data_IF_104368647813
#
_entry.id   IF_104368647813
#
_cell.length_a   1.000
_cell.length_b   1.000
_cell.length_c   1.000
_cell.angle_alpha   90.00
_cell.angle_beta   90.00
_cell.angle_gamma   90.00
#
_symmetry.space_group_name_H-M   'P 1'
#
loop_
_entity.id
_entity.type
_entity.pdbx_description
1 polymer ?
#
# COMPACT_ATOMS: atom_id res chain seq x y z
N UNK A 1 23.29 19.74 57.04
CA UNK A 1 24.32 19.73 56.07
C UNK A 1 24.36 18.32 55.46
N UNK A 2 23.49 17.39 54.91
CA UNK A 2 23.21 17.26 53.47
C UNK A 2 24.63 16.16 52.70
N UNK A 3 24.09 14.82 52.58
CA UNK A 3 23.43 14.73 51.20
C UNK A 3 23.28 13.12 50.83
N UNK A 4 22.01 13.42 50.54
CA UNK A 4 21.37 11.86 50.42
C UNK A 4 22.05 11.70 48.80
N UNK A 5 22.35 10.69 48.25
CA UNK A 5 22.43 10.57 46.82
C UNK A 5 20.60 9.61 46.34
N UNK A 6 20.65 10.88 45.33
CA UNK A 6 19.38 10.63 44.62
C UNK A 6 19.54 9.11 43.65
N UNK A 7 19.26 8.50 44.40
CA UNK A 7 18.77 6.98 42.70
C UNK A 7 17.59 7.44 42.13
N UNK A 8 17.93 7.90 40.86
CA UNK A 8 16.98 8.28 40.06
C UNK A 8 17.20 7.25 39.46
N UNK A 9 15.95 6.49 39.60
CA UNK A 9 15.63 5.13 38.89
C UNK A 9 15.12 5.42 37.22
N UNK A 10 16.16 4.67 36.57
CA UNK A 10 15.91 4.66 34.95
C UNK A 10 14.95 3.82 35.00
N UNK A 11 14.20 4.17 34.15
CA UNK A 11 12.42 3.56 33.60
C UNK A 11 13.36 2.93 32.64
N UNK A 12 13.02 1.79 31.81
CA UNK A 12 12.97 1.25 30.71
C UNK A 12 12.46 0.77 30.17
N UNK A 13 10.90 1.93 29.94
CA UNK A 13 10.11 1.48 29.05
C UNK A 13 9.78 2.42 27.74
N UNK A 14 10.18 2.66 27.06
CA UNK A 14 9.95 3.10 25.82
C UNK A 14 10.87 2.22 24.52
N UNK A 15 10.24 0.70 24.35
CA UNK A 15 10.58 0.09 23.51
C UNK A 15 9.54 -0.77 23.48
N UNK A 16 9.16 0.03 21.62
CA UNK A 16 8.44 -0.99 20.68
C UNK A 16 7.42 -0.12 19.57
N UNK A 17 7.56 1.31 19.60
CA UNK A 17 6.89 2.28 18.92
C UNK A 17 8.33 2.39 17.57
N UNK A 18 8.69 1.21 17.08
CA UNK A 18 9.71 1.43 15.94
C UNK A 18 9.04 2.53 15.53
N UNK A 19 9.92 3.03 14.99
CA UNK A 19 9.57 4.55 13.79
C UNK A 19 9.12 4.63 12.11
N UNK A 20 7.39 3.67 12.52
CA UNK A 20 7.54 3.04 11.10
C UNK A 20 6.78 4.23 10.28
N UNK A 21 7.16 5.49 10.65
CA UNK A 21 6.77 6.79 10.07
C UNK A 21 7.57 7.19 8.53
N UNK A 22 8.85 6.57 8.89
CA UNK A 22 9.90 6.32 7.39
C UNK A 22 9.45 5.21 6.72
N UNK A 23 8.63 4.43 6.92
CA UNK A 23 8.92 2.77 6.22
C UNK A 23 8.08 2.86 5.36
N UNK A 24 8.00 1.94 4.16
CA UNK A 24 7.40 2.33 2.92
C UNK A 24 6.42 1.09 3.61
N UNK A 25 5.22 1.28 2.88
CA UNK A 25 4.38 0.11 2.51
C UNK A 25 3.79 -0.12 1.42
N UNK A 26 3.72 -1.18 1.20
CA UNK A 26 3.51 -1.11 -0.75
C UNK A 26 2.21 -2.94 -0.73
N UNK A 27 1.21 -2.78 -1.02
CA UNK A 27 0.55 -3.88 -1.20
C UNK A 27 0.70 -3.78 -2.91
N UNK A 28 1.17 -5.31 -2.83
CA UNK A 28 1.12 -6.38 -4.20
C UNK A 28 -0.08 -7.20 -4.68
N UNK A 29 -0.12 -7.48 -5.66
CA UNK A 29 -1.28 -9.21 -5.97
C UNK A 29 -0.73 -9.42 -7.04
N UNK A 30 -0.01 -9.13 -7.39
CA UNK A 30 0.78 -9.87 -8.89
C UNK A 30 1.96 -10.56 -8.40
N UNK A 31 2.94 -10.01 -9.97
CA UNK A 31 4.07 -10.19 -9.53
C UNK A 31 5.02 -10.80 -9.30
N UNK A 32 4.95 -9.37 -8.13
CA UNK A 32 5.85 -8.55 -7.00
C UNK A 32 5.36 -9.39 -5.96
N UNK A 33 4.59 -10.17 -5.32
CA UNK A 33 4.47 -11.26 -4.85
C UNK A 33 5.19 -12.23 -4.46
N UNK A 34 5.66 -13.16 -3.41
CA UNK A 34 6.64 -14.19 -3.29
C UNK A 34 6.52 -15.27 -3.56
N UNK A 35 7.45 -16.18 -4.49
CA UNK A 35 7.39 -16.84 -5.45
C UNK A 35 7.38 -16.54 -6.72
N UNK A 36 7.30 -15.58 -7.36
CA UNK A 36 6.95 -14.48 -8.39
C UNK A 36 8.51 -14.20 -9.23
N UNK A 37 8.40 -14.00 -10.31
CA UNK A 37 9.97 -13.63 -11.17
C UNK A 37 10.44 -12.54 -10.62
N UNK A 38 9.36 -11.58 -10.46
CA UNK A 38 9.89 -10.18 -10.02
C UNK A 38 10.45 -10.03 -8.34
N UNK A 39 9.69 -10.87 -7.73
CA UNK A 39 10.34 -10.66 -6.04
C UNK A 39 11.48 -10.57 -5.68
N UNK A 40 12.14 -11.80 -6.05
CA UNK A 40 13.58 -11.73 -5.82
C UNK A 40 14.65 -10.69 -6.12
N UNK A 41 13.87 -9.81 -7.50
CA UNK A 41 14.68 -8.92 -8.05
C UNK A 41 14.37 -7.64 -7.51
N UNK A 42 13.07 -7.19 -6.95
CA UNK A 42 12.63 -5.97 -6.78
C UNK A 42 12.33 -5.88 -5.11
N UNK A 43 12.25 -7.00 -4.52
CA UNK A 43 12.01 -6.97 -2.84
C UNK A 43 12.70 -7.64 -2.41
N UNK A 44 14.16 -7.52 -2.80
CA UNK A 44 15.34 -8.19 -1.75
C UNK A 44 15.26 -6.93 -0.71
N UNK A 45 15.29 -7.81 0.27
CA UNK A 45 15.90 -6.81 1.38
C UNK A 45 14.12 -5.96 2.21
N UNK A 46 13.42 -6.81 1.96
CA UNK A 46 11.71 -6.64 2.48
C UNK A 46 12.22 -6.96 3.96
N UNK A 47 11.42 -5.93 5.11
CA UNK A 47 11.55 -6.12 6.13
C UNK A 47 10.19 -6.90 6.70
N UNK A 48 8.91 -7.35 6.14
CA UNK A 48 8.18 -7.73 6.22
C UNK A 48 7.34 -8.12 5.82
N UNK A 49 6.68 -9.42 5.41
CA UNK A 49 5.32 -9.38 4.29
C UNK A 49 4.27 -10.10 4.35
N UNK A 50 3.04 -9.58 4.77
CA UNK A 50 1.66 -10.01 5.38
C UNK A 50 0.82 -10.25 4.57
N UNK A 51 -0.19 -11.33 4.78
CA UNK A 51 -1.11 -11.46 4.12
C UNK A 51 -2.08 -10.02 3.96
N UNK A 52 -2.97 -9.63 3.07
CA UNK A 52 -3.10 -8.59 3.30
C UNK A 52 -4.72 -8.42 2.05
N UNK A 53 -5.68 -7.82 2.30
CA UNK A 53 -6.46 -7.34 1.54
C UNK A 53 -6.85 -6.13 1.31
N UNK A 54 -7.57 -5.42 -0.01
CA UNK A 54 -8.07 -4.42 -0.34
C UNK A 54 -8.84 -4.41 -1.24
N UNK A 55 -10.14 -3.71 -1.21
CA UNK A 55 -11.68 -3.75 -1.92
C UNK A 55 -11.09 -3.22 -3.49
N UNK A 56 -11.54 -3.57 -3.96
CA UNK A 56 -10.75 -3.61 -5.35
C UNK A 56 -11.81 -4.64 -6.62
N UNK A 57 -11.58 -4.76 -7.81
CA UNK A 57 -12.22 -5.84 -8.90
C UNK A 57 -10.43 -6.21 -9.45
N UNK A 58 -10.09 -7.45 -10.29
CA UNK A 58 -9.27 -8.04 -10.13
C UNK A 58 -9.06 -8.36 -11.67
N UNK A 59 -8.59 -8.00 -12.95
CA UNK A 59 -8.69 -8.47 -14.04
C UNK A 59 -7.07 -9.48 -14.53
N UNK A 60 -7.35 -9.96 -15.50
CA UNK A 60 -6.17 -10.86 -16.21
C UNK A 60 -5.98 -10.44 -17.80
N UNK A 61 -4.73 -9.31 -18.12
CA UNK A 61 -4.92 -9.13 -19.67
C UNK A 61 -4.69 -10.42 -20.32
N UNK A 62 -4.54 -10.16 -21.54
CA UNK A 62 -4.69 -11.21 -22.67
C UNK A 62 -3.13 -12.05 -22.45
N UNK A 63 -2.01 -11.45 -22.07
CA UNK A 63 -0.32 -11.49 -21.57
C UNK A 63 -0.43 -12.33 -20.28
N UNK A 64 -1.57 -12.52 -19.49
CA UNK A 64 -1.73 -13.33 -18.00
C UNK A 64 -1.39 -12.11 -16.86
N UNK A 65 -0.95 -10.99 -17.16
CA UNK A 65 -0.96 -9.53 -16.22
C UNK A 65 -1.42 -9.28 -15.77
N UNK A 66 -1.90 -9.76 -14.26
CA UNK A 66 -2.60 -9.10 -13.30
C UNK A 66 -3.21 -7.81 -13.38
N UNK A 67 -4.36 -7.06 -13.64
CA UNK A 67 -4.75 -5.58 -13.31
C UNK A 67 -5.68 -5.74 -12.15
N UNK A 68 -5.44 -4.38 -11.55
CA UNK A 68 -6.27 -3.59 -10.06
C UNK A 68 -6.77 -2.34 -10.69
N UNK A 69 -8.13 -2.94 -10.11
CA UNK A 69 -9.04 -1.70 -9.81
C UNK A 69 -9.48 -1.36 -8.52
N UNK A 70 -9.53 -0.22 -7.89
CA UNK A 70 -9.84 0.67 -6.74
C UNK A 70 -11.39 1.38 -7.08
N UNK A 71 -12.16 1.47 -5.93
CA UNK A 71 -12.93 2.58 -5.53
C UNK A 71 -12.53 3.71 -5.89
N UNK A 72 -12.60 4.78 -6.55
CA UNK A 72 -11.77 5.97 -6.63
C UNK A 72 -12.19 6.89 -5.15
N UNK A 73 -13.34 6.44 -4.53
CA UNK A 73 -13.83 7.28 -3.08
C UNK A 73 -12.69 6.19 -2.01
N UNK A 74 -12.09 5.22 -2.47
CA UNK A 74 -10.62 4.47 -1.66
C UNK A 74 -9.48 4.83 -1.50
N UNK A 75 -9.34 5.74 -3.13
CA UNK A 75 -7.80 6.76 -3.67
C UNK A 75 -7.72 7.85 -2.19
N UNK A 76 -6.95 7.81 -1.26
CA UNK A 76 -6.40 8.64 -0.40
C UNK A 76 -5.57 9.62 -0.70
N UNK A 77 -4.46 9.57 -1.91
CA UNK A 77 -3.41 9.93 -2.24
C UNK A 77 -2.87 9.59 -3.47
N UNK A 78 -3.10 10.27 -4.70
CA UNK A 78 -1.77 9.79 -5.95
C UNK A 78 0.21 9.60 -5.52
N UNK A 79 0.23 8.71 -6.30
CA UNK A 79 1.79 9.00 -5.79
C UNK A 79 2.38 10.28 -6.87
N UNK A 80 3.71 10.36 -6.37
CA UNK A 80 4.52 11.78 -6.92
C UNK A 80 6.11 11.08 -7.50
N UNK A 81 6.66 11.67 -8.08
CA UNK A 81 7.95 11.56 -8.24
C UNK A 81 8.86 11.80 -6.63
N UNK A 82 8.47 12.04 -5.65
CA UNK A 82 9.45 12.25 -4.37
C UNK A 82 8.72 11.00 -3.48
N UNK A 83 9.70 10.29 -3.38
CA UNK A 83 9.57 8.96 -2.63
C UNK A 83 9.30 9.23 -0.91
N UNK A 84 9.48 10.20 -0.65
CA UNK A 84 9.99 10.86 0.60
C UNK A 84 8.71 11.38 1.38
N UNK A 85 8.50 12.20 0.44
CA UNK A 85 6.71 12.65 0.72
C UNK A 85 5.90 11.89 0.02
N UNK A 86 5.92 10.69 -0.48
CA UNK A 86 4.72 9.94 -0.32
C UNK A 86 4.73 8.84 0.78
N UNK A 87 5.77 8.63 1.29
CA UNK A 87 5.85 7.88 2.68
C UNK A 87 5.30 9.30 4.12
N UNK A 88 5.76 10.45 3.96
CA UNK A 88 5.14 11.30 4.59
C UNK A 88 3.69 11.35 4.44
N UNK A 89 3.29 11.02 3.03
CA UNK A 89 1.87 11.21 3.00
C UNK A 89 1.09 10.06 3.75
N UNK A 90 1.87 8.75 3.70
CA UNK A 90 1.22 7.51 4.20
C UNK A 90 1.34 7.66 5.92
N UNK A 91 2.16 8.09 5.99
CA UNK A 91 2.39 8.45 7.90
C UNK A 91 1.44 9.04 8.66
N UNK A 92 0.84 10.34 7.30
CA UNK A 92 -0.29 11.14 7.37
C UNK A 92 -1.11 10.22 8.02
N UNK A 93 -1.79 9.55 7.22
CA UNK A 93 -3.11 9.31 7.07
C UNK A 93 -2.92 8.37 8.09
N UNK A 94 -1.61 6.95 8.53
CA UNK A 94 -1.54 6.13 9.43
C UNK A 94 -1.91 7.05 10.23
N UNK A 95 -1.64 7.87 11.01
CA UNK A 95 -2.08 8.76 12.37
C UNK A 95 -3.73 8.89 12.22
N UNK A 96 -3.95 9.79 11.01
CA UNK A 96 -5.40 10.16 11.44
C UNK A 96 -6.15 8.42 11.82
N UNK A 97 -6.16 7.31 10.98
CA UNK A 97 -6.59 6.39 10.86
C UNK A 97 -6.44 5.78 12.62
N UNK A 98 -5.16 5.69 13.25
CA UNK A 98 -5.43 5.90 14.40
C UNK A 98 -6.35 6.83 15.65
N UNK A 99 -6.98 7.45 14.91
CA UNK A 99 -8.10 8.32 15.89
C UNK A 99 -9.47 8.22 15.13
N UNK A 100 -10.05 7.52 15.82
CA UNK A 100 -11.38 6.96 15.40
C UNK A 100 -12.43 8.20 15.38
N UNK A 101 -12.07 9.51 15.83
CA UNK A 101 -12.82 10.59 16.37
C UNK A 101 -12.90 11.27 14.57
N UNK A 102 -12.24 10.89 13.92
CA UNK A 102 -11.08 11.76 12.81
C UNK A 102 -12.09 11.08 11.53
N UNK A 103 -12.62 9.99 11.54
CA UNK A 103 -13.13 9.33 9.99
C UNK A 103 -14.46 10.82 9.56
N UNK A 104 -13.93 11.26 8.23
CA UNK A 104 -14.92 11.53 7.61
C UNK A 104 -16.27 10.67 7.20
N UNK A 105 -17.42 10.87 7.21
CA UNK A 105 -18.10 9.79 7.12
C UNK A 105 -18.51 10.53 5.69
N UNK A 106 -17.62 9.30 5.09
CA UNK A 106 -18.27 9.24 3.08
C UNK A 106 -19.15 8.35 2.86
N UNK A 107 -20.78 8.63 2.85
CA UNK A 107 -21.31 7.96 2.26
C UNK A 107 -21.18 7.78 0.91
N UNK A 108 -20.72 7.01 -0.20
CA UNK A 108 -20.57 6.59 -1.38
C UNK A 108 -21.71 6.65 -1.74
N UNK A 109 -21.36 7.51 -2.81
CA UNK A 109 -22.26 7.73 -4.10
C UNK A 109 -22.16 7.10 -5.01
N UNK A 110 -23.62 6.46 -5.14
CA UNK A 110 -24.27 5.54 -6.20
C UNK A 110 -22.95 5.76 -7.79
N UNK A 111 -22.35 4.23 -7.86
CA UNK A 111 -21.65 3.75 -8.90
C UNK A 111 -22.39 2.61 -9.68
N UNK A 112 -23.20 2.49 -10.22
CA UNK A 112 -24.16 1.38 -11.15
C UNK A 112 -22.35 0.96 -11.88
N UNK A 113 -22.04 -0.20 -11.41
CA UNK A 113 -21.27 -1.47 -12.08
C UNK A 113 -21.35 -2.66 -10.86
N UNK A 114 -20.56 -3.82 -11.72
CA UNK A 114 -20.72 -4.70 -10.83
C UNK A 114 -19.87 -4.52 -9.24
N UNK A 115 -20.24 -5.55 -7.87
CA UNK A 115 -20.13 -4.75 -6.66
C UNK A 115 -18.19 -5.04 -6.28
N UNK A 116 -18.12 -4.05 -5.71
CA UNK A 116 -16.18 -4.01 -5.09
C UNK A 116 -16.13 -5.61 -4.72
N UNK A 117 -15.24 -6.24 -4.97
CA UNK A 117 -14.74 -7.38 -4.15
C UNK A 117 -13.96 -7.42 -3.22
N UNK A 118 -13.48 -8.09 -2.67
CA UNK A 118 -11.91 -7.99 -1.79
C UNK A 118 -10.78 -8.87 -2.82
N UNK A 119 -9.53 -8.52 -2.81
CA UNK A 119 -8.58 -8.69 -3.53
C UNK A 119 -7.52 -8.79 -2.60
N UNK A 120 -7.09 -10.10 -2.87
CA UNK A 120 -6.08 -11.01 -2.05
C UNK A 120 -4.82 -10.54 -2.02
N UNK A 121 -3.59 -10.29 -1.56
CA UNK A 121 -2.36 -10.17 -1.79
C UNK A 121 -1.48 -10.11 -1.00
N UNK A 122 -0.21 -9.28 -0.76
CA UNK A 122 0.54 -9.00 0.10
C UNK A 122 1.23 -7.63 0.79
N UNK A 123 1.37 -7.09 1.82
CA UNK A 123 1.72 -5.94 2.03
C UNK A 123 3.21 -6.36 2.60
N UNK A 124 4.25 -5.68 1.78
CA UNK A 124 5.77 -5.64 1.86
C UNK A 124 6.26 -4.26 2.39
N UNK A 125 7.04 -4.07 3.42
CA UNK A 125 7.47 -3.32 4.41
C UNK A 125 9.22 -3.12 3.96
N UNK A 126 9.22 -1.63 3.67
CA UNK A 126 10.51 -1.56 3.27
C UNK A 126 11.01 -0.34 4.04
N UNK A 127 12.44 0.08 4.35
CA UNK A 127 13.11 0.69 5.04
C UNK A 127 13.88 2.22 3.79
N UNK A 128 14.13 1.56 2.61
CA UNK A 128 14.86 2.08 1.90
C UNK A 128 13.87 2.91 0.46
N UNK A 129 12.72 3.46 1.09
CA UNK A 129 11.97 4.32 0.01
C UNK A 129 12.24 4.85 -1.40
N UNK A 130 13.10 5.62 -1.20
CA UNK A 130 13.79 6.29 -2.22
C UNK A 130 14.45 4.96 -3.37
N UNK A 131 15.31 4.32 -3.08
CA UNK A 131 15.47 3.28 -3.63
C UNK A 131 14.74 2.52 -4.73
N UNK A 132 13.83 1.86 -3.50
CA UNK A 132 12.57 1.16 -3.59
C UNK A 132 11.73 1.42 -4.88
N UNK A 133 10.68 2.55 -4.48
CA UNK A 133 10.12 3.17 -5.55
C UNK A 133 11.05 3.49 -6.39
N UNK A 134 11.40 4.31 -6.87
CA UNK A 134 12.49 4.33 -7.85
C UNK A 134 12.83 2.87 -8.97
N UNK A 135 12.74 1.87 -8.60
CA UNK A 135 12.98 0.18 -8.73
C UNK A 135 11.69 -0.11 -9.64
N UNK A 136 10.76 0.26 -8.50
CA UNK A 136 9.46 -0.18 -8.98
C UNK A 136 8.78 0.72 -10.12
N UNK A 137 8.37 1.81 -9.87
CA UNK A 137 8.08 2.50 -10.64
C UNK A 137 8.42 2.31 -12.01
N UNK A 138 10.13 2.54 -12.26
CA UNK A 138 10.28 1.79 -13.65
C UNK A 138 10.19 0.62 -14.76
N UNK A 139 9.99 -0.65 -13.30
CA UNK A 139 9.13 -1.65 -13.53
C UNK A 139 8.04 -1.67 -14.14
N UNK A 140 6.73 -1.17 -13.52
CA UNK A 140 5.46 -0.87 -13.77
C UNK A 140 5.43 0.35 -14.32
N UNK A 141 6.20 1.25 -15.14
CA UNK A 141 5.86 2.15 -16.24
C UNK A 141 5.26 3.36 -15.26
N UNK A 142 5.44 3.85 -14.33
CA UNK A 142 4.75 4.64 -13.42
C UNK A 142 5.84 6.03 -13.74
N UNK A 143 4.55 7.01 -14.52
CA UNK A 143 5.44 8.57 -14.78
C UNK A 143 3.99 9.50 -14.02
N UNK A 144 4.41 10.01 -13.19
CA UNK A 144 3.44 11.21 -12.60
C UNK A 144 3.50 12.40 -13.93
N UNK A 145 2.03 12.61 -14.30
CA UNK A 145 1.79 13.29 -14.86
C UNK A 145 2.01 13.57 -16.45
N UNK A 146 2.70 11.61 -17.14
CA UNK A 146 2.51 11.34 -18.09
C UNK A 146 1.48 10.20 -18.52
N UNK A 147 1.66 9.73 -19.35
CA UNK A 147 0.62 8.37 -19.81
C UNK A 147 1.40 6.86 -18.85
N UNK A 148 0.28 6.84 -18.11
CA UNK A 148 1.04 5.33 -17.11
C UNK A 148 0.27 4.52 -17.35
N UNK A 149 0.99 2.90 -17.48
CA UNK A 149 0.43 1.76 -17.42
C UNK A 149 -0.36 1.31 -16.19
N UNK A 150 0.54 1.31 -15.23
CA UNK A 150 0.22 1.65 -13.74
C UNK A 150 0.17 2.80 -12.93
N UNK A 151 -0.89 3.26 -12.37
CA UNK A 151 -0.76 4.47 -11.67
C UNK A 151 -0.72 3.97 -10.06
N UNK A 152 0.65 4.54 -9.21
CA UNK A 152 0.37 4.27 -7.56
C UNK A 152 -0.18 4.97 -6.96
N UNK A 153 -1.67 4.42 -6.35
CA UNK A 153 -2.32 5.15 -5.37
C UNK A 153 -1.95 4.49 -3.77
N UNK A 154 -2.41 5.45 -3.10
CA UNK A 154 -2.66 5.18 -1.56
C UNK A 154 -4.12 4.94 -1.31
N UNK A 155 -3.92 3.58 -0.92
CA UNK A 155 -5.42 2.95 -0.39
C UNK A 155 -5.37 2.29 1.25
N UNK A 156 -6.36 2.26 1.62
CA UNK A 156 -6.75 1.80 2.54
C UNK A 156 -6.91 0.16 2.68
N UNK A 157 -5.63 -0.66 3.10
CA UNK A 157 -5.55 -1.95 3.19
C UNK A 157 -5.91 -2.48 4.36
N UNK A 158 -6.39 -4.00 4.82
CA UNK A 158 -6.54 -4.86 5.43
C UNK A 158 -5.75 -5.30 6.10
N UNK A 159 -5.13 -5.35 7.01
CA UNK A 159 -3.73 -6.53 7.46
C UNK A 159 -4.19 -7.34 8.44
N UNK A 160 -4.15 -8.19 8.53
CA UNK A 160 -4.74 -8.49 10.56
C UNK A 160 -5.62 -8.13 11.55
N UNK A 161 -6.54 -7.52 10.49
CA UNK A 161 -8.14 -7.03 11.04
C UNK A 161 -7.89 -5.61 11.02
N UNK A 162 -6.84 -4.89 10.91
CA UNK A 162 -6.62 -3.42 11.16
C UNK A 162 -6.14 -2.82 9.62
N UNK A 163 -7.10 -1.60 9.28
CA UNK A 163 -6.62 -0.90 8.40
C UNK A 163 -5.66 -0.29 8.00
N UNK A 164 -4.59 -0.08 7.12
CA UNK A 164 -2.97 0.47 7.31
C UNK A 164 -3.19 0.86 5.71
N UNK A 165 -3.10 2.34 6.08
CA UNK A 165 -2.67 2.82 4.38
C UNK A 165 -0.99 2.21 3.79
N UNK A 166 -1.81 1.99 2.44
CA UNK A 166 -0.38 1.45 1.75
C UNK A 166 -0.47 1.80 0.03
N UNK A 167 0.87 2.02 0.00
CA UNK A 167 0.87 2.29 -1.83
C UNK A 167 0.43 0.97 -2.74
N UNK A 168 -0.16 0.99 -4.02
CA UNK A 168 -0.72 -0.11 -4.35
C UNK A 168 -0.59 0.62 -6.13
N UNK A 169 0.02 -0.47 -6.96
CA UNK A 169 -0.32 0.04 -8.39
C UNK A 169 -1.28 -0.33 -9.06
N UNK A 170 -2.08 0.11 -10.07
CA UNK A 170 -3.47 0.41 -10.35
C UNK A 170 -3.53 0.38 -11.46
N UNK A 171 -4.18 -0.13 -12.65
CA UNK A 171 -4.30 0.02 -14.04
C UNK A 171 -5.47 1.21 -14.58
N UNK A 172 -5.29 1.47 -15.50
CA UNK A 172 -6.22 2.58 -16.13
C UNK A 172 -7.57 1.82 -16.54
N UNK A 173 -8.54 2.40 -16.58
CA UNK A 173 -9.88 2.01 -17.15
C UNK A 173 -9.93 1.73 -18.24
N UNK A 174 -9.35 2.20 -18.90
CA UNK A 174 -8.85 2.59 -20.69
C UNK A 174 -9.21 1.36 -21.52
N UNK A 175 -8.72 0.20 -20.91
CA UNK A 175 -8.35 -1.02 -21.43
C UNK A 175 -8.99 -2.44 -20.95
N UNK A 176 -10.11 -2.37 -19.56
CA UNK A 176 -10.38 -3.47 -18.99
C UNK A 176 -12.04 -3.73 -19.74
N UNK A 177 -12.26 -3.14 -20.84
CA UNK A 177 -13.10 -4.22 -21.81
C UNK A 177 -12.87 -5.19 -22.28
N UNK A 178 -11.98 -5.78 -22.43
CA UNK A 178 -10.73 -6.56 -22.81
C UNK A 178 -10.36 -7.76 -22.38
N UNK A 179 -10.80 -7.51 -20.90
CA UNK A 179 -10.05 -8.48 -20.02
C UNK A 179 -10.79 -9.55 -19.05
N UNK A 180 -10.31 -10.12 -18.68
CA UNK A 180 -11.02 -11.56 -18.19
C UNK A 180 -11.23 -10.89 -16.39
N UNK A 181 -12.11 -10.72 -15.87
CA UNK A 181 -12.47 -10.84 -14.45
C UNK A 181 -11.70 -11.37 -13.61
N UNK A 182 -10.95 -12.14 -12.61
CA UNK A 182 -11.04 -12.28 -11.62
C UNK A 182 -11.48 -12.32 -10.33
N UNK A 183 -13.12 -13.06 -10.40
CA UNK A 183 -13.82 -13.00 -9.22
C UNK A 183 -13.54 -13.53 -8.35
N UNK A 184 -12.60 -14.16 -7.56
CA UNK A 184 -12.14 -14.83 -6.43
C UNK A 184 -11.00 -13.62 -5.90
N UNK A 185 -10.43 -12.33 -6.65
CA UNK A 185 -9.39 -11.84 -5.81
C UNK A 185 -8.11 -12.00 -6.10
N UNK A 186 -7.63 -13.60 -6.14
CA UNK A 186 -6.89 -13.55 -6.29
C UNK A 186 -5.98 -14.21 -7.72
N UNK A 187 -4.31 -13.89 -7.38
CA UNK A 187 -3.87 -13.91 -9.44
C UNK A 187 -3.11 -15.29 -8.42
N UNK A 188 -3.27 -16.36 -9.46
CA UNK A 188 -2.22 -17.34 -8.87
C UNK A 188 -0.91 -17.74 -10.01
#
# INVERSE_FOLDING_TARGET
MTDTPMNQAMNPVESSKANTSGMLRLFVYGTLKRGFWNHDRFCRGVLAVEDAVVRGRLFETSSGIPVLQVPEEDVLAHGTTDPLADVATQARFAALVRDPESTPNRLPKNATCAPWGPVYGELLIFDDPETRLQAIDRLEGFHPGGPCLYCRVLVPVRVNGAMLPAWLYVGENRWISSFKELLGGVWH
#
